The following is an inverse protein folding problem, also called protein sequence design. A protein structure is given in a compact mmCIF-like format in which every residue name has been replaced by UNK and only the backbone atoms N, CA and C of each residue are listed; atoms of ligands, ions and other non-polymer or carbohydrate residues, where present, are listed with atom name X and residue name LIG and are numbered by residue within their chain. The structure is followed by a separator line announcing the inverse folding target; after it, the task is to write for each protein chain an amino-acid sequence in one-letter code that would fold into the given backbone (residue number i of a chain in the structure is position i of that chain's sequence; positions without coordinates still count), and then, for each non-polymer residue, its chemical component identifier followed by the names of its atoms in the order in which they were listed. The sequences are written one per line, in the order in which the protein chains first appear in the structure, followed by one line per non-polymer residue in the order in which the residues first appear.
data_IF_833165227253
#
_entry.id   IF_833165227253
#
_cell.length_a   1.000
_cell.length_b   1.000
_cell.length_c   1.000
_cell.angle_alpha   90.00
_cell.angle_beta   90.00
_cell.angle_gamma   90.00
#
_symmetry.space_group_name_H-M   'P 1'
#
loop_
_entity.id
_entity.type
_entity.pdbx_description
1 polymer ?
#
# COMPACT_ATOMS: atom_id res chain seq x y z
N UNK A 1 8.51 23.08 1.53
CA UNK A 1 9.39 22.01 1.04
C UNK A 1 8.79 21.35 -0.22
N UNK A 2 10.01 20.81 -0.60
CA UNK A 2 10.26 20.43 -2.23
C UNK A 2 9.18 18.97 -1.78
N UNK A 3 8.51 18.82 -2.00
CA UNK A 3 7.39 17.37 -1.14
C UNK A 3 8.08 15.81 -2.24
N UNK A 4 8.25 16.34 -3.39
CA UNK A 4 8.60 15.03 -4.09
C UNK A 4 10.20 15.30 -4.20
N UNK A 5 11.17 16.04 -4.10
CA UNK A 5 12.52 16.11 -3.65
C UNK A 5 12.75 14.73 -2.51
N UNK A 6 11.50 15.57 -1.30
CA UNK A 6 11.88 14.86 0.05
C UNK A 6 11.28 13.70 0.30
N UNK A 7 10.29 13.23 -0.16
CA UNK A 7 9.64 11.84 0.33
C UNK A 7 9.67 10.85 -0.70
N UNK A 8 9.62 11.50 -2.49
CA UNK A 8 9.59 10.18 -3.46
C UNK A 8 11.25 9.99 -4.08
N UNK A 9 11.70 8.97 -2.64
CA UNK A 9 13.10 9.05 -2.60
C UNK A 9 13.57 7.75 -3.84
N UNK A 10 12.49 7.07 -4.70
CA UNK A 10 12.94 5.64 -5.67
C UNK A 10 13.89 4.69 -4.95
N UNK A 11 13.72 4.52 -3.48
CA UNK A 11 14.66 3.94 -2.60
C UNK A 11 14.15 3.43 -1.16
N UNK A 12 13.49 2.16 -1.39
CA UNK A 12 12.86 1.95 -0.19
C UNK A 12 13.87 1.34 0.88
N UNK A 13 14.75 1.01 0.80
CA UNK A 13 15.47 1.16 1.36
C UNK A 13 16.12 2.58 2.48
N UNK A 14 16.52 4.02 1.80
CA UNK A 14 16.46 4.71 2.36
C UNK A 14 15.36 5.54 2.84
N UNK A 15 14.37 4.66 1.98
CA UNK A 15 12.93 5.29 3.07
C UNK A 15 12.85 4.94 4.16
N UNK A 16 13.13 3.62 4.52
CA UNK A 16 13.45 3.07 5.69
C UNK A 16 13.83 3.60 6.92
N UNK A 17 15.13 3.81 6.53
CA UNK A 17 16.21 4.84 7.10
C UNK A 17 15.84 5.99 7.68
N UNK A 18 14.93 6.67 6.47
CA UNK A 18 14.49 8.01 6.83
C UNK A 18 13.13 7.61 7.70
N UNK A 19 12.70 6.83 7.93
CA UNK A 19 11.44 6.69 8.92
C UNK A 19 12.40 6.82 10.83
N UNK A 20 13.31 6.11 10.91
CA UNK A 20 14.29 6.03 11.86
C UNK A 20 15.20 7.36 12.28
N UNK A 21 15.12 8.10 11.51
CA UNK A 21 15.76 10.21 11.48
C UNK A 21 14.31 10.65 12.02
N UNK A 22 13.39 10.61 11.53
CA UNK A 22 11.81 10.95 12.02
C UNK A 22 11.44 10.72 13.54
N UNK A 23 12.00 9.96 13.67
CA UNK A 23 11.09 8.84 14.88
C UNK A 23 12.42 9.91 15.93
N UNK A 24 13.56 9.56 15.83
CA UNK A 24 14.69 10.44 16.50
C UNK A 24 14.65 11.55 17.02
N UNK A 25 14.21 12.54 15.77
CA UNK A 25 14.14 13.88 15.66
C UNK A 25 12.55 14.65 16.55
N UNK A 26 11.97 13.81 16.67
CA UNK A 26 10.25 14.13 17.14
C UNK A 26 10.63 14.53 18.87
N UNK A 27 9.68 15.32 18.65
CA UNK A 27 8.87 16.13 20.22
C UNK A 27 7.78 14.86 20.22
N UNK A 28 6.69 14.48 19.56
CA UNK A 28 5.74 13.41 19.56
C UNK A 28 6.33 12.09 20.38
N UNK A 29 5.25 10.95 20.93
CA UNK A 29 5.54 9.61 20.86
C UNK A 29 5.56 9.19 19.75
N UNK A 30 6.63 8.95 19.23
CA UNK A 30 7.01 8.04 17.78
C UNK A 30 8.35 7.24 17.72
N UNK A 31 8.02 6.05 17.40
CA UNK A 31 9.31 5.13 17.07
C UNK A 31 9.23 4.27 15.88
N UNK A 32 10.49 3.48 15.66
CA UNK A 32 10.38 2.52 15.13
C UNK A 32 10.72 1.68 15.57
N UNK A 33 9.94 0.34 15.13
CA UNK A 33 9.35 -0.79 15.54
C UNK A 33 10.09 -2.26 14.39
N UNK A 34 11.09 -3.24 14.69
CA UNK A 34 11.52 -4.33 13.90
C UNK A 34 10.54 -5.13 14.25
N UNK A 35 9.65 -5.77 13.11
CA UNK A 35 9.11 -6.68 13.36
C UNK A 35 9.40 -8.22 13.15
N UNK A 36 10.64 -8.33 12.12
CA UNK A 36 11.27 -9.44 11.89
C UNK A 36 11.89 -9.31 10.79
N UNK A 37 12.37 -10.07 9.95
CA UNK A 37 13.51 -9.91 8.82
C UNK A 37 12.81 -10.58 8.01
N UNK A 38 13.25 -10.07 6.19
CA UNK A 38 12.97 -10.19 5.11
C UNK A 38 13.88 -11.73 4.55
N UNK A 39 13.42 -12.31 3.79
CA UNK A 39 14.11 -13.44 2.85
C UNK A 39 15.63 -13.38 3.11
N UNK A 40 15.88 -11.98 2.21
CA UNK A 40 17.38 -11.81 1.92
C UNK A 40 18.06 -10.82 3.38
N UNK A 41 17.35 -11.48 4.39
CA UNK A 41 18.08 -10.68 5.81
C UNK A 41 18.00 -9.41 6.13
N UNK A 42 16.63 -8.87 5.41
CA UNK A 42 16.78 -7.06 5.75
C UNK A 42 16.08 -7.20 6.46
N UNK A 43 16.00 -6.33 7.47
CA UNK A 43 15.05 -5.87 8.75
C UNK A 43 14.03 -5.26 8.22
N UNK A 44 12.39 -5.93 8.77
CA UNK A 44 11.04 -5.38 8.95
C UNK A 44 11.20 -4.33 9.42
N UNK A 45 10.94 -3.19 9.29
CA UNK A 45 10.52 -2.08 10.13
C UNK A 45 9.30 -1.55 9.78
N UNK A 46 8.92 -0.82 11.46
CA UNK A 46 7.65 -0.30 11.25
C UNK A 46 7.54 1.26 11.92
N UNK A 47 7.30 2.36 11.40
CA UNK A 47 6.89 3.71 12.13
C UNK A 47 5.53 3.68 13.14
N UNK A 48 5.82 3.87 14.33
CA UNK A 48 4.64 3.70 15.18
C UNK A 48 4.44 4.96 15.70
N UNK A 49 3.66 5.56 15.60
CA UNK A 49 3.80 7.23 16.85
C UNK A 49 2.02 6.62 17.60
N UNK A 50 2.49 7.51 18.51
CA UNK A 50 1.24 7.45 20.07
C UNK A 50 1.28 6.34 20.74
N UNK A 51 0.11 6.91 21.54
CA UNK A 51 0.03 5.07 23.05
C UNK A 51 -1.41 5.48 23.57
N UNK A 52 -2.37 6.08 22.38
CA UNK A 52 -3.35 5.73 22.71
C UNK A 52 -4.54 4.35 22.37
N UNK A 53 -5.38 3.89 22.68
CA UNK A 53 -5.77 2.81 23.05
C UNK A 53 -5.98 1.92 21.70
N UNK A 54 -6.84 3.17 21.42
CA UNK A 54 -7.43 2.46 19.22
C UNK A 54 -6.25 2.61 18.99
N UNK A 55 -5.80 1.20 18.17
CA UNK A 55 -4.64 0.86 17.18
C UNK A 55 -5.05 0.61 15.69
N UNK A 56 -4.65 1.56 14.81
CA UNK A 56 -4.99 1.65 13.68
C UNK A 56 -3.26 0.65 12.75
N UNK A 57 -3.64 0.23 11.74
CA UNK A 57 -2.57 -0.35 10.97
C UNK A 57 -2.84 0.12 10.23
N UNK A 58 -1.90 0.43 9.11
CA UNK A 58 -1.20 0.55 7.46
C UNK A 58 -0.29 -0.19 7.13
N UNK A 59 -0.50 -0.55 6.22
CA UNK A 59 0.07 -1.78 5.54
C UNK A 59 0.41 -0.93 4.41
N UNK A 60 1.92 -1.14 3.20
CA UNK A 60 1.98 -0.85 1.86
C UNK A 60 2.63 -1.84 1.38
N UNK A 61 2.63 -1.68 0.44
CA UNK A 61 3.99 -2.64 -0.32
C UNK A 61 3.77 -3.86 -0.10
N UNK A 62 3.16 -4.32 0.23
CA UNK A 62 2.62 -6.23 -0.25
C UNK A 62 3.21 -6.45 -2.44
N UNK A 63 2.50 -6.03 -2.48
CA UNK A 63 3.71 -6.53 -4.19
C UNK A 63 4.77 -4.91 -4.23
N UNK A 64 6.13 -5.84 -4.84
CA UNK A 64 7.45 -5.26 -5.30
C UNK A 64 7.52 -4.11 -5.51
N UNK A 65 6.44 -3.75 -6.62
CA UNK A 65 6.79 -2.81 -7.45
C UNK A 65 5.60 -1.79 -6.73
N UNK A 66 4.96 -1.82 -5.83
CA UNK A 66 3.99 -0.89 -5.47
C UNK A 66 4.53 0.25 -4.28
N UNK A 67 5.62 0.45 -4.43
CA UNK A 67 6.19 2.10 -3.11
C UNK A 67 5.60 3.31 -3.67
N UNK A 68 4.71 3.54 -3.93
CA UNK A 68 3.99 4.66 -3.89
C UNK A 68 3.88 4.96 -2.80
N UNK A 69 2.76 3.78 -2.15
CA UNK A 69 2.18 3.76 -1.15
C UNK A 69 3.20 4.07 0.26
N UNK A 70 4.20 3.29 0.46
CA UNK A 70 5.46 3.59 1.25
C UNK A 70 6.36 5.24 1.04
N UNK A 71 5.84 5.37 0.07
CA UNK A 71 6.38 7.20 0.41
C UNK A 71 5.22 8.11 0.72
N UNK A 72 4.09 8.13 0.53
CA UNK A 72 3.14 8.64 0.58
C UNK A 72 3.15 8.40 2.41
N UNK A 73 3.17 6.80 2.99
CA UNK A 73 3.35 7.09 4.15
C UNK A 73 4.60 7.67 5.38
N UNK A 74 6.07 7.96 4.60
CA UNK A 74 6.50 8.51 5.09
C UNK A 74 6.39 10.08 5.14
N UNK A 75 5.60 10.59 4.11
CA UNK A 75 4.87 12.29 4.15
C UNK A 75 3.82 12.02 5.82
N UNK A 76 2.43 10.93 5.67
CA UNK A 76 2.10 11.04 6.64
C UNK A 76 3.05 11.15 8.30
N UNK A 77 4.36 10.03 8.34
CA UNK A 77 5.33 10.07 9.03
C UNK A 77 5.26 11.49 9.67
N UNK A 78 6.06 11.75 8.55
CA UNK A 78 6.66 13.53 8.93
C UNK A 78 5.82 14.15 9.51
N UNK A 79 4.60 14.31 9.35
CA UNK A 79 3.36 14.83 9.84
C UNK A 79 3.33 14.48 11.10
N UNK A 80 2.82 13.72 11.60
CA UNK A 80 2.90 12.50 12.67
C UNK A 80 4.40 12.89 13.82
N UNK A 81 5.42 13.29 13.17
CA UNK A 81 6.64 13.53 13.74
C UNK A 81 7.36 15.03 14.44
N UNK A 82 6.45 15.94 13.53
CA UNK A 82 7.16 17.00 13.62
C UNK A 82 6.29 18.06 13.65
N UNK A 83 4.27 17.61 13.73
CA UNK A 83 3.24 18.64 13.50
C UNK A 83 3.27 19.73 12.53
N UNK A 84 3.90 19.73 11.39
CA UNK A 84 3.49 20.07 10.16
C UNK A 84 2.96 18.91 8.80
N UNK A 85 2.04 19.50 8.18
CA UNK A 85 2.16 18.74 7.12
C UNK A 85 3.27 19.03 5.90
N UNK A 86 3.65 18.29 5.04
CA UNK A 86 4.78 18.48 3.73
C UNK A 86 4.04 19.61 3.24
N UNK A 87 3.10 20.28 3.08
CA UNK A 87 2.53 21.30 2.40
C UNK A 87 2.68 22.33 3.39
N UNK A 88 3.07 22.55 4.90
CA UNK A 88 3.22 23.92 5.45
C UNK A 88 2.11 24.17 6.84
N UNK A 89 1.37 23.13 6.43
CA UNK A 89 0.29 23.76 7.38
C UNK A 89 0.61 22.72 8.86
N UNK A 90 0.45 23.50 9.86
CA UNK A 90 0.54 23.90 11.05
C UNK A 90 -0.41 22.36 11.80
N UNK A 91 0.16 21.47 12.36
CA UNK A 91 -1.02 20.43 12.81
C UNK A 91 -0.70 20.07 14.05
N UNK A 92 0.23 20.60 14.87
CA UNK A 92 0.73 20.21 16.35
C UNK A 92 -0.36 19.86 17.44
N UNK A 93 -1.29 20.91 17.08
CA UNK A 93 -2.00 20.73 18.33
C UNK A 93 -3.46 19.52 17.96
N UNK A 94 -3.65 18.96 16.44
CA UNK A 94 -4.46 17.94 16.13
C UNK A 94 -3.24 16.23 16.43
N UNK A 95 -1.60 17.07 16.00
CA UNK A 95 -1.00 15.34 16.20
C UNK A 95 -0.76 15.34 18.10
N UNK A 96 -0.76 16.20 18.67
CA UNK A 96 -0.99 15.79 19.99
C UNK A 96 -2.39 14.99 20.49
N UNK A 97 -3.10 15.78 20.26
CA UNK A 97 -4.60 15.23 20.67
C UNK A 97 -4.79 13.77 20.00
N UNK A 98 -4.76 13.62 18.76
CA UNK A 98 -4.53 12.23 18.05
C UNK A 98 -3.69 11.42 18.16
N UNK A 99 -2.35 11.72 18.63
CA UNK A 99 -1.32 10.47 19.38
C UNK A 99 -1.65 10.14 20.79
N UNK A 100 -3.14 10.99 21.72
CA UNK A 100 -3.19 10.64 22.99
C UNK A 100 -4.77 9.32 22.71
N UNK A 101 -5.21 9.44 21.66
CA UNK A 101 -6.15 8.89 21.41
C UNK A 101 -6.01 7.70 20.84
N UNK A 102 -4.67 7.28 20.19
CA UNK A 102 -4.61 6.40 18.57
C UNK A 102 -3.43 6.02 19.22
N UNK A 103 -3.08 4.60 18.71
CA UNK A 103 -1.45 4.25 18.23
C UNK A 103 -1.75 4.35 16.78
N UNK A 104 -1.22 4.30 15.91
CA UNK A 104 -0.69 4.37 14.37
C UNK A 104 0.24 3.80 14.24
N UNK A 105 0.25 2.91 13.56
CA UNK A 105 1.35 1.66 12.98
C UNK A 105 1.44 1.82 11.31
N UNK A 106 2.52 2.37 10.80
CA UNK A 106 2.90 2.39 9.05
C UNK A 106 3.97 1.05 8.99
N UNK A 107 3.37 0.59 8.02
CA UNK A 107 4.35 -0.81 7.49
C UNK A 107 4.22 -0.13 5.95
N UNK A 108 5.11 0.30 5.21
CA UNK A 108 5.56 1.50 4.92
C UNK A 108 5.92 0.41 2.66
N UNK A 109 6.60 -0.58 3.34
CA UNK A 109 7.37 -1.70 2.34
C UNK A 109 7.47 -2.98 3.06
N UNK A 110 6.11 -3.84 3.23
CA UNK A 110 6.13 -4.83 3.64
C UNK A 110 6.92 -5.93 2.67
N UNK A 111 7.03 -5.78 1.37
CA UNK A 111 8.23 -6.69 0.47
C UNK A 111 9.44 -5.85 0.23
N UNK A 112 10.15 -5.93 1.27
CA UNK A 112 11.23 -4.88 1.15
C UNK A 112 12.33 -4.96 -0.05
N UNK A 113 12.38 -6.52 -0.02
CA UNK A 113 13.71 -6.89 -0.77
C UNK A 113 12.95 -6.87 -2.53
N UNK A 114 11.81 -7.52 -2.29
CA UNK A 114 10.95 -6.67 -3.82
C UNK A 114 11.46 -5.44 -4.28
N UNK A 115 10.96 -4.74 -3.39
CA UNK A 115 10.80 -3.39 -3.90
C UNK A 115 12.42 -2.89 -3.72
N UNK A 116 13.32 -3.12 -3.35
CA UNK A 116 14.80 -3.36 -3.59
C UNK A 116 15.40 -3.50 -4.88
N UNK A 117 14.80 -4.93 -5.01
CA UNK A 117 15.09 -5.22 -6.67
C UNK A 117 14.21 -4.29 -7.81
N UNK A 118 12.91 -3.91 -7.50
CA UNK A 118 12.06 -2.90 -8.28
C UNK A 118 12.78 -1.99 -8.78
N UNK A 119 13.55 -1.24 -7.75
CA UNK A 119 13.83 0.32 -7.80
C UNK A 119 15.20 0.09 -8.53
N UNK A 120 15.84 -0.90 -8.43
CA UNK A 120 17.26 -0.96 -9.88
C UNK A 120 16.31 -0.81 -11.30
N UNK A 121 15.53 -1.73 -11.56
CA UNK A 121 15.26 -1.90 -12.76
C UNK A 121 14.52 -1.08 -13.28
N UNK A 122 13.64 0.08 -12.31
CA UNK A 122 12.48 1.08 -12.55
C UNK A 122 13.10 2.26 -12.28
N UNK A 123 14.40 2.74 -11.98
CA UNK A 123 15.06 3.66 -11.79
C UNK A 123 14.71 5.02 -12.89
N UNK A 124 13.40 5.91 -12.32
CA UNK A 124 12.99 7.11 -12.84
C UNK A 124 11.86 6.85 -13.66
N UNK A 125 11.51 5.47 -13.98
CA UNK A 125 9.65 5.46 -14.56
C UNK A 125 8.72 5.91 -13.78
N UNK A 126 8.51 5.14 -12.47
CA UNK A 126 7.56 5.45 -11.71
C UNK A 126 7.78 7.35 -11.61
N UNK A 127 8.87 7.91 -12.15
CA UNK A 127 9.42 9.43 -11.14
C UNK A 127 8.44 9.98 -12.29
N UNK A 128 8.24 9.70 -13.55
CA UNK A 128 7.90 10.82 -14.76
C UNK A 128 6.30 10.68 -15.37
N UNK A 129 5.39 9.35 -14.74
CA UNK A 129 4.43 9.40 -15.45
C UNK A 129 4.16 8.65 -16.71
N UNK A 130 5.30 7.91 -17.31
CA UNK A 130 5.51 7.97 -18.24
C UNK A 130 6.46 6.12 -18.57
N UNK A 131 5.09 5.54 -18.07
CA UNK A 131 5.44 4.08 -19.00
C UNK A 131 5.46 4.72 -20.60
N UNK A 132 6.57 4.90 -21.25
CA UNK A 132 5.62 5.09 -22.75
C UNK A 132 5.71 3.41 -22.76
N UNK A 133 5.12 3.19 -24.47
CA UNK A 133 5.36 2.09 -24.80
C UNK A 133 6.53 0.92 -24.71
N UNK A 134 7.38 1.68 -25.26
CA UNK A 134 8.91 1.00 -25.20
C UNK A 134 9.58 0.60 -23.41
N UNK A 135 8.77 1.46 -22.67
CA UNK A 135 8.97 0.84 -21.52
C UNK A 135 8.24 0.32 -20.73
N UNK A 136 7.32 0.19 -21.06
CA UNK A 136 6.43 -1.14 -20.33
C UNK A 136 6.48 -2.26 -21.24
N UNK A 137 6.62 -2.24 -22.88
CA UNK A 137 7.53 -3.60 -23.61
C UNK A 137 8.31 -4.17 -22.81
N UNK A 138 9.62 -3.19 -22.62
CA UNK A 138 10.87 -3.57 -21.88
C UNK A 138 10.37 -4.29 -20.20
N UNK A 139 9.69 -3.72 -19.56
CA UNK A 139 9.25 -3.96 -18.07
C UNK A 139 8.33 -5.47 -18.47
N UNK A 140 7.20 -5.41 -19.56
CA UNK A 140 7.01 -6.88 -19.34
C UNK A 140 7.85 -8.07 -20.33
N UNK A 141 8.88 -7.79 -20.90
CA UNK A 141 10.17 -8.24 -21.27
C UNK A 141 11.22 -8.97 -20.26
N UNK A 142 11.21 -7.75 -19.22
CA UNK A 142 12.18 -8.20 -18.22
C UNK A 142 11.60 -8.91 -16.82
N UNK A 143 10.40 -8.58 -17.08
CA UNK A 143 9.46 -8.49 -16.25
C UNK A 143 8.42 -10.04 -16.05
N UNK A 144 8.88 -10.78 -17.07
CA UNK A 144 8.23 -12.14 -17.23
C UNK A 144 6.81 -12.52 -16.22
N UNK A 145 6.32 -12.23 -16.16
CA UNK A 145 5.58 -13.11 -15.14
C UNK A 145 5.54 -14.44 -14.96
N UNK A 146 5.82 -14.80 -13.62
CA UNK A 146 6.01 -16.06 -13.42
C UNK A 146 4.53 -17.27 -13.81
N UNK A 147 3.12 -16.44 -13.84
CA UNK A 147 1.94 -17.03 -13.58
C UNK A 147 1.96 -17.41 -15.53
N UNK A 148 2.13 -16.19 -16.27
CA UNK A 148 2.41 -16.78 -17.88
C UNK A 148 3.41 -17.75 -17.82
N UNK A 149 4.74 -17.67 -17.48
CA UNK A 149 5.43 -18.52 -17.90
C UNK A 149 5.29 -19.69 -17.59
N UNK A 150 4.49 -20.39 -16.47
CA UNK A 150 4.40 -21.92 -15.68
C UNK A 150 2.93 -21.88 -15.82
N UNK A 151 2.29 -21.00 -16.30
CA UNK A 151 0.40 -21.31 -16.30
C UNK A 151 0.06 -21.54 -14.53
N UNK A 152 0.69 -20.95 -14.41
CA UNK A 152 -0.11 -20.54 -13.04
C UNK A 152 -1.41 -19.85 -12.97
N UNK A 153 -2.47 -20.41 -11.84
CA UNK A 153 -3.26 -19.85 -11.75
C UNK A 153 -4.04 -18.56 -10.82
N UNK A 154 -3.92 -17.80 -11.05
CA UNK A 154 -3.54 -16.79 -10.18
C UNK A 154 -5.10 -16.66 -8.60
N UNK A 155 -4.38 -16.61 -7.92
CA UNK A 155 -5.06 -16.38 -6.51
C UNK A 155 -5.29 -18.64 -6.04
N UNK A 156 -4.80 -19.07 -6.94
CA UNK A 156 -4.20 -20.74 -6.52
C UNK A 156 -2.72 -20.75 -6.00
N UNK A 157 -2.15 -20.72 -7.20
CA UNK A 157 -0.66 -20.66 -7.13
C UNK A 157 -0.08 -19.63 -6.16
N UNK A 158 0.41 -19.54 -5.19
CA UNK A 158 0.92 -18.28 -4.65
C UNK A 158 2.32 -18.33 -4.36
N UNK A 159 3.06 -19.42 -4.98
CA UNK A 159 4.21 -19.19 -5.22
C UNK A 159 4.88 -20.20 -6.17
N UNK A 160 6.27 -19.56 -6.44
CA UNK A 160 7.06 -20.77 -7.13
C UNK A 160 7.98 -21.64 -6.60
N UNK A 161 7.77 -23.26 -7.02
CA UNK A 161 8.35 -24.24 -6.45
C UNK A 161 9.78 -23.33 -6.79
N UNK A 162 11.21 -24.44 -5.66
CA UNK A 162 12.16 -24.57 -5.81
C UNK A 162 12.85 -24.24 -7.28
N UNK A 163 12.07 -25.51 -8.18
CA UNK A 163 12.78 -26.04 -9.80
C UNK A 163 12.60 -24.93 -10.31
N UNK A 164 10.97 -24.05 -10.01
CA UNK A 164 10.60 -22.99 -10.95
C UNK A 164 11.25 -22.03 -10.89
N UNK A 165 11.64 -21.55 -9.92
CA UNK A 165 12.60 -20.57 -9.00
C UNK A 165 14.15 -20.73 -9.47
N UNK A 166 14.87 -21.67 -9.81
CA UNK A 166 16.11 -22.06 -10.34
C UNK A 166 15.86 -22.07 -11.71
N UNK A 167 15.03 -22.80 -12.92
CA UNK A 167 14.31 -22.67 -14.03
C UNK A 167 14.51 -20.97 -14.15
N UNK A 168 13.69 -20.37 -13.54
CA UNK A 168 13.31 -18.86 -13.85
C UNK A 168 14.17 -17.93 -14.03
N UNK A 169 15.27 -17.80 -13.27
CA UNK A 169 15.87 -17.01 -12.14
C UNK A 169 17.56 -17.31 -12.54
N UNK A 170 18.24 -18.52 -12.59
CA UNK A 170 19.38 -18.51 -12.90
C UNK A 170 19.33 -18.90 -14.13
N UNK A 171 18.49 -19.93 -14.86
CA UNK A 171 18.30 -20.37 -16.52
C UNK A 171 17.86 -19.43 -17.31
N UNK A 172 16.85 -18.55 -16.82
CA UNK A 172 16.32 -17.99 -18.18
C UNK A 172 16.65 -16.26 -18.13
N UNK A 173 17.53 -15.99 -17.04
CA UNK A 173 18.10 -14.78 -15.93
C UNK A 173 16.66 -14.10 -15.90
N UNK A 174 15.32 -14.65 -15.58
CA UNK A 174 14.10 -14.21 -15.55
C UNK A 174 13.65 -12.99 -14.38
N UNK A 175 13.64 -12.11 -14.26
CA UNK A 175 13.04 -11.07 -12.83
C UNK A 175 11.67 -11.66 -12.21
N UNK A 176 12.04 -11.75 -11.09
CA UNK A 176 10.81 -11.89 -10.31
C UNK A 176 10.09 -10.26 -10.51
N UNK A 177 8.82 -10.43 -10.92
CA UNK A 177 7.60 -9.37 -11.30
C UNK A 177 7.79 -8.71 -9.87
N UNK A 178 6.42 -7.82 -10.24
CA UNK A 178 5.93 -6.77 -9.64
C UNK A 178 5.30 -7.50 -8.33
N UNK A 179 4.74 -8.31 -8.10
CA UNK A 179 3.50 -9.22 -6.99
C UNK A 179 4.91 -10.12 -6.38
N UNK A 180 6.32 -10.72 -6.54
CA UNK A 180 6.63 -11.37 -6.21
C UNK A 180 7.97 -10.82 -4.93
N UNK A 181 7.76 -11.80 -3.79
CA UNK A 181 8.65 -11.48 -3.09
C UNK A 181 10.26 -12.09 -3.63
N UNK A 182 11.31 -12.04 -3.56
CA UNK A 182 12.67 -12.80 -3.38
C UNK A 182 12.79 -13.73 -3.25
N UNK A 183 11.69 -14.46 -2.51
CA UNK A 183 11.40 -15.96 -2.70
C UNK A 183 10.52 -16.64 -3.80
N UNK A 184 9.83 -15.95 -4.45
CA UNK A 184 8.58 -16.51 -5.40
C UNK A 184 7.60 -16.56 -4.77
N UNK A 185 7.15 -15.75 -3.66
CA UNK A 185 6.11 -15.51 -2.96
C UNK A 185 5.53 -14.90 -3.11
N UNK A 186 3.82 -14.95 -3.51
CA UNK A 186 3.05 -13.54 -3.60
C UNK A 186 2.41 -13.24 -2.20
N UNK A 187 2.72 -12.36 -1.71
CA UNK A 187 2.85 -11.88 -0.43
C UNK A 187 1.48 -11.58 0.46
N UNK A 188 1.06 -10.76 -0.91
CA UNK A 188 -0.31 -10.80 -0.52
C UNK A 188 -1.71 -11.77 -0.60
N UNK A 189 -1.19 -12.88 -0.90
CA UNK A 189 -1.64 -14.30 -1.24
C UNK A 189 -1.42 -15.25 -0.16
N UNK A 190 -0.07 -14.98 0.54
CA UNK A 190 0.24 -16.52 1.42
C UNK A 190 -0.23 -16.74 2.84
N UNK A 191 -1.34 -15.70 3.18
CA UNK A 191 -1.89 -15.51 4.25
C UNK A 191 -2.41 -17.31 4.79
N UNK A 192 -2.69 -17.78 3.87
CA UNK A 192 -3.27 -19.23 4.56
C UNK A 192 -2.02 -20.24 5.01
N UNK A 193 -1.07 -20.01 3.59
CA UNK A 193 0.25 -20.95 3.24
C UNK A 193 1.66 -20.86 4.49
N UNK A 194 1.58 -18.98 4.78
CA UNK A 194 2.39 -18.67 5.13
C UNK A 194 4.15 -18.36 5.16
N UNK A 195 4.17 -19.44 3.43
CA UNK A 195 5.42 -19.66 3.32
C UNK A 195 6.76 -18.46 3.43
N UNK A 196 6.43 -17.24 3.10
CA UNK A 196 7.32 -15.96 3.16
C UNK A 196 7.56 -15.90 4.78
N UNK A 197 9.03 -15.35 4.90
CA UNK A 197 9.28 -15.19 6.51
C UNK A 197 8.37 -13.53 6.53
N UNK A 198 8.30 -12.46 5.98
CA UNK A 198 7.51 -11.50 5.31
C UNK A 198 6.35 -11.80 6.10
N UNK A 199 5.62 -12.72 5.76
CA UNK A 199 4.43 -13.00 5.90
C UNK A 199 3.91 -13.18 7.10
N UNK A 200 4.60 -14.32 7.87
CA UNK A 200 4.99 -14.81 9.29
C UNK A 200 4.64 -13.68 10.11
N UNK A 201 6.12 -12.56 9.80
CA UNK A 201 6.45 -11.73 10.64
C UNK A 201 5.34 -10.55 10.70
N UNK A 202 4.52 -10.23 9.81
CA UNK A 202 3.33 -9.73 9.82
C UNK A 202 2.55 -9.76 10.50
N UNK A 203 1.89 -11.04 10.41
CA UNK A 203 0.99 -11.53 11.08
C UNK A 203 1.59 -12.02 12.59
N UNK A 204 2.56 -12.39 13.21
CA UNK A 204 2.84 -12.40 14.28
C UNK A 204 3.07 -10.83 15.17
N UNK A 205 3.31 -10.16 14.28
CA UNK A 205 2.93 -8.63 14.88
C UNK A 205 1.82 -8.26 15.09
N UNK A 206 0.90 -8.21 13.89
CA UNK A 206 -0.98 -8.12 13.95
C UNK A 206 -1.18 -8.91 15.07
N UNK A 207 -1.03 -10.22 15.67
CA UNK A 207 -0.94 -11.05 16.92
C UNK A 207 -1.05 -10.20 17.77
N UNK A 208 0.12 -9.60 18.55
CA UNK A 208 0.85 -8.93 19.23
C UNK A 208 0.04 -7.72 19.60
N UNK A 209 -0.05 -6.58 18.67
CA UNK A 209 -0.98 -5.47 18.49
C UNK A 209 -2.22 -5.53 18.56
N UNK A 210 -3.13 -6.78 18.11
CA UNK A 210 -4.42 -6.82 17.80
C UNK A 210 -4.91 -5.32 17.53
N UNK A 211 -5.23 -5.15 16.30
CA UNK A 211 -5.43 -4.24 16.06
C UNK A 211 -7.27 -3.91 15.80
N UNK A 212 -7.26 -2.56 15.54
CA UNK A 212 -8.81 -1.98 15.58
C UNK A 212 -8.99 -1.77 13.88
N UNK A 213 -7.91 -1.30 13.64
CA UNK A 213 -7.88 -0.96 12.14
C UNK A 213 -7.00 -1.56 11.50
N UNK A 214 -7.38 -1.91 10.55
CA UNK A 214 -6.17 -2.48 9.41
C UNK A 214 -6.62 -1.87 7.96
N UNK A 215 -5.77 -1.31 7.20
CA UNK A 215 -5.65 -0.11 5.55
C UNK A 215 -5.06 -0.66 5.26
N UNK A 216 -5.29 -1.30 4.18
CA UNK A 216 -4.27 -1.96 2.93
C UNK A 216 -4.27 -1.05 1.94
N UNK A 217 -3.18 -0.65 1.45
CA UNK A 217 -2.36 0.02 0.21
C UNK A 217 -2.31 -0.68 -0.83
N UNK A 218 -2.25 -0.70 -1.96
CA UNK A 218 -2.19 -1.33 -2.93
C UNK A 218 -1.77 -0.04 -4.17
N UNK A 219 -1.13 0.16 -5.25
CA UNK A 219 -1.22 0.80 -6.44
C UNK A 219 -1.09 0.25 -7.79
N UNK A 220 -2.35 1.45 -8.50
CA UNK A 220 -3.18 0.62 -9.67
C UNK A 220 -2.71 1.36 -10.78
N UNK A 221 -3.18 0.84 -12.01
CA UNK A 221 -3.42 1.22 -13.19
C UNK A 221 -3.88 2.31 -13.88
N UNK A 222 -5.28 2.37 -12.97
CA UNK A 222 -6.84 3.14 -12.86
C UNK A 222 -6.46 4.64 -11.83
N UNK A 223 -7.66 5.22 -11.90
CA UNK A 223 -7.55 6.23 -10.75
C UNK A 223 -7.66 5.89 -9.39
N UNK A 224 -7.14 6.53 -8.37
CA UNK A 224 -7.68 5.90 -7.08
C UNK A 224 -8.74 5.77 -6.39
N UNK A 225 -8.91 4.58 -5.54
CA UNK A 225 -10.21 3.71 -5.11
C UNK A 225 -10.33 2.77 -4.01
N UNK A 226 -11.02 3.15 -3.86
CA UNK A 226 -11.40 2.17 -2.41
C UNK A 226 -12.32 0.93 -2.86
N UNK A 227 -11.72 -0.61 -2.74
CA UNK A 227 -12.19 -1.42 -2.41
C UNK A 227 -13.05 -2.38 -1.66
N UNK A 228 -13.90 -1.99 -0.83
CA UNK A 228 -14.78 -1.97 0.36
C UNK A 228 -15.94 -2.22 -0.34
N UNK A 229 -16.85 -2.97 0.81
CA UNK A 229 -16.34 -3.86 1.79
C UNK A 229 -15.53 -4.93 1.20
N UNK A 230 -14.43 -5.58 2.24
CA UNK A 230 -14.18 -7.07 1.77
C UNK A 230 -15.02 -8.09 2.03
N UNK A 231 -14.99 -9.04 1.17
CA UNK A 231 -15.85 -10.19 0.59
C UNK A 231 -16.30 -10.65 1.70
N UNK A 232 -15.47 -11.14 2.70
CA UNK A 232 -15.93 -11.71 4.18
C UNK A 232 -16.90 -10.87 5.20
N UNK A 233 -16.95 -9.45 4.81
CA UNK A 233 -17.80 -8.97 5.79
C UNK A 233 -18.91 -8.32 5.63
N UNK A 234 -19.72 -8.82 6.80
CA UNK A 234 -21.20 -8.78 6.67
C UNK A 234 -22.12 -7.91 7.77
N UNK A 235 -23.44 -7.77 7.51
CA UNK A 235 -24.10 -6.83 8.13
C UNK A 235 -23.17 -5.61 8.72
N UNK A 236 -23.60 -5.15 9.96
CA UNK A 236 -22.85 -3.81 10.24
C UNK A 236 -21.71 -3.55 10.00
N UNK A 237 -20.80 -4.94 9.97
CA UNK A 237 -19.20 -4.17 9.89
C UNK A 237 -18.76 -4.08 8.16
N UNK A 238 -20.00 -4.24 7.26
CA UNK A 238 -20.46 -3.63 6.31
C UNK A 238 -20.41 -2.81 5.86
N UNK A 239 -21.40 -2.05 6.35
CA UNK A 239 -22.23 -1.14 6.07
C UNK A 239 -20.59 0.13 6.96
N UNK A 240 -19.85 -0.09 7.97
CA UNK A 240 -18.99 0.36 8.86
C UNK A 240 -17.53 0.64 7.44
N UNK A 241 -17.21 -0.57 7.05
CA UNK A 241 -16.79 -0.44 6.16
C UNK A 241 -16.65 1.05 4.52
N UNK A 242 -18.08 0.45 4.18
CA UNK A 242 -18.38 1.25 3.07
C UNK A 242 -18.28 2.98 3.77
N UNK A 243 -19.14 3.11 4.73
CA UNK A 243 -18.96 4.55 5.19
C UNK A 243 -17.44 4.90 5.04
N UNK A 244 -17.00 4.36 5.69
CA UNK A 244 -15.25 5.19 5.72
C UNK A 244 -14.83 4.71 4.68
N UNK A 245 -14.77 3.93 3.86
CA UNK A 245 -14.50 4.32 2.51
C UNK A 245 -14.93 5.06 1.42
N UNK A 246 -16.30 5.79 1.62
CA UNK A 246 -17.12 6.89 1.23
C UNK A 246 -16.50 8.34 1.48
N UNK A 247 -16.22 8.05 2.89
CA UNK A 247 -15.80 9.61 3.50
C UNK A 247 -13.99 10.13 3.06
N UNK A 248 -13.12 8.86 2.81
CA UNK A 248 -12.44 8.40 2.36
C UNK A 248 -12.59 9.02 1.25
N UNK A 249 -12.74 8.44 -0.16
CA UNK A 249 -13.20 8.85 -1.11
C UNK A 249 -13.62 10.50 -1.28
N UNK A 250 -14.28 11.03 -0.51
CA UNK A 250 -15.59 12.16 -0.39
C UNK A 250 -13.80 13.38 0.16
N UNK A 251 -12.97 12.98 1.00
CA UNK A 251 -12.03 13.62 1.16
C UNK A 251 -10.84 14.24 0.18
N UNK A 252 -10.82 13.27 -1.13
CA UNK A 252 -10.12 13.10 -1.99
C UNK A 252 -11.01 14.04 -2.95
N UNK A 253 -11.85 13.48 -3.47
CA UNK A 253 -12.35 14.89 -4.15
C UNK A 253 -12.67 16.41 -3.28
N UNK A 254 -12.63 16.52 -2.56
CA UNK A 254 -12.90 17.53 -1.81
C UNK A 254 -11.15 18.88 -1.85
N UNK A 255 -10.07 17.68 -2.18
CA UNK A 255 -9.23 18.24 -2.15
C UNK A 255 -8.41 18.43 -4.19
N UNK A 256 -9.19 17.80 -4.37
CA UNK A 256 -9.38 17.75 -5.87
C UNK A 256 -8.42 16.42 -6.66
N UNK A 257 -8.12 15.58 -5.97
CA UNK A 257 -7.51 14.90 -5.95
C UNK A 257 -7.73 13.61 -7.30
N UNK A 258 -6.77 12.85 -8.09
CA UNK A 258 -7.14 12.16 -9.22
C UNK A 258 -7.84 11.38 -8.55
N UNK A 259 -8.94 10.74 -8.49
CA UNK A 259 -9.70 9.87 -7.75
C UNK A 259 -10.70 9.49 -8.46
N UNK A 260 -11.03 8.12 -8.55
CA UNK A 260 -12.80 7.42 -9.11
C UNK A 260 -13.82 8.09 -8.59
N UNK A 261 -14.79 8.36 -9.14
CA UNK A 261 -16.14 8.74 -9.02
C UNK A 261 -16.73 7.75 -8.53
N UNK A 262 -16.79 6.87 -8.66
CA UNK A 262 -17.26 5.56 -8.34
C UNK A 262 -16.62 5.15 -6.78
N UNK A 263 -17.13 5.93 -5.85
CA UNK A 263 -16.71 5.70 -4.43
C UNK A 263 -16.02 4.73 -4.01
N UNK A 264 -16.88 3.65 -4.32
CA UNK A 264 -16.76 2.72 -3.47
C UNK A 264 -17.02 0.98 -4.42
N UNK A 265 -16.14 0.37 -4.60
CA UNK A 265 -16.36 -0.78 -5.40
C UNK A 265 -16.40 -2.16 -4.76
N UNK A 266 -17.29 -2.35 -4.41
CA UNK A 266 -17.05 -3.94 -4.19
C UNK A 266 -15.88 -5.08 -4.79
N UNK A 267 -15.09 -5.26 -4.07
CA UNK A 267 -14.17 -6.08 -4.84
C UNK A 267 -14.55 -7.42 -5.27
N UNK A 268 -14.50 -7.54 -6.49
CA UNK A 268 -15.25 -8.63 -7.54
C UNK A 268 -14.67 -9.84 -8.11
N UNK A 269 -13.68 -10.12 -7.02
CA UNK A 269 -13.50 -11.10 -7.12
C UNK A 269 -13.75 -12.59 -5.75
N UNK A 270 -14.66 -13.15 -6.25
CA UNK A 270 -15.31 -13.38 -4.98
C UNK A 270 -15.01 -15.04 -4.70
N UNK A 271 -14.01 -15.16 -5.00
CA UNK A 271 -13.47 -17.13 -4.28
C UNK A 271 -11.80 -16.85 -4.05
N UNK A 272 -11.39 -15.52 -3.73
CA UNK A 272 -9.72 -15.68 -3.36
C UNK A 272 -10.02 -15.22 -1.41
N UNK A 273 -10.67 -16.30 -0.91
CA UNK A 273 -10.37 -16.37 0.71
C UNK A 273 -9.01 -16.59 1.19
N UNK A 274 -7.70 -16.49 0.29
CA UNK A 274 -6.34 -16.05 0.90
C UNK A 274 -6.33 -14.75 0.67
N UNK A 275 -6.55 -13.39 0.24
CA UNK A 275 -6.13 -12.34 0.29
C UNK A 275 -5.96 -12.24 1.33
N UNK A 276 -4.87 -11.10 2.24
CA UNK A 276 -4.57 -10.35 3.39
C UNK A 276 -5.96 -9.18 4.17
N UNK A 277 -6.67 -9.11 3.36
CA UNK A 277 -7.77 -8.50 3.79
C UNK A 277 -8.48 -9.07 4.48
N UNK A 278 -9.03 -10.28 3.57
CA UNK A 278 -10.53 -11.35 4.17
C UNK A 278 -9.82 -12.11 5.07
N UNK A 279 -8.64 -12.54 5.31
CA UNK A 279 -7.80 -13.24 5.98
C UNK A 279 -7.40 -11.98 7.28
N UNK A 280 -7.83 -10.80 7.36
CA UNK A 280 -7.41 -10.14 8.38
C UNK A 280 -8.20 -9.92 8.58
N UNK A 281 -9.49 -9.41 8.04
CA UNK A 281 -10.71 -9.69 8.38
C UNK A 281 -11.50 -11.18 9.57
N UNK A 282 -11.27 -11.67 9.01
CA UNK A 282 -11.56 -13.06 9.81
C UNK A 282 -10.83 -13.34 10.79
N UNK A 283 -9.93 -13.10 10.99
CA UNK A 283 -8.64 -12.90 12.32
C UNK A 283 -9.10 -12.43 13.54
N UNK A 284 -8.77 -11.06 12.85
CA UNK A 284 -9.06 -10.36 13.71
C UNK A 284 -10.38 -9.43 14.35
N UNK A 285 -10.76 -9.20 13.14
CA UNK A 285 -12.66 -9.23 13.33
C UNK A 285 -12.66 -7.65 13.97
N UNK A 286 -11.80 -6.65 13.12
CA UNK A 286 -11.32 -5.41 12.99
C UNK A 286 -12.08 -4.85 12.15
N UNK A 287 -12.37 -3.69 11.47
CA UNK A 287 -11.95 -2.31 10.55
C UNK A 287 -10.86 -3.27 9.44
N UNK A 288 -11.47 -3.39 8.41
CA UNK A 288 -10.22 -4.13 7.32
C UNK A 288 -10.93 -2.86 5.84
N UNK A 289 -9.88 -2.31 5.33
CA UNK A 289 -10.13 -1.43 4.43
C UNK A 289 -8.65 -1.63 3.40
N UNK A 290 -9.27 -1.83 2.12
CA UNK A 290 -8.35 -2.22 0.88
C UNK A 290 -8.64 -1.09 -0.02
N UNK A 291 -7.14 -0.54 -0.49
CA UNK A 291 -7.76 0.57 -1.33
C UNK A 291 -6.10 0.61 -2.78
N UNK A 292 -6.67 0.76 -3.82
CA UNK A 292 -5.54 1.40 -4.80
C UNK A 292 -5.50 2.52 -5.02
N UNK A 293 -3.74 3.06 -4.84
CA UNK A 293 -3.28 4.27 -5.25
C UNK A 293 -3.35 4.16 -6.42
N UNK A 294 -3.33 5.62 -7.30
CA UNK A 294 -3.35 5.49 -8.42
C UNK A 294 -1.55 6.03 -9.18
N UNK A 295 -1.02 5.07 -9.42
CA UNK A 295 0.73 4.84 -9.73
C UNK A 295 0.69 5.81 -11.00
N UNK A 296 -0.02 6.65 -12.15
CA UNK A 296 0.37 7.58 -13.05
C UNK A 296 0.58 6.78 -14.48
N UNK A 297 0.00 5.87 -14.71
CA UNK A 297 -0.37 5.56 -16.16
C UNK A 297 -0.49 6.66 -17.28
N UNK A 298 0.05 6.72 -18.26
CA UNK A 298 -0.39 7.75 -19.37
C UNK A 298 -1.59 7.65 -19.38
N UNK A 299 -2.40 9.03 -19.62
CA UNK A 299 -3.61 9.03 -19.93
C UNK A 299 -4.04 8.24 -21.24
N UNK A 300 -3.01 7.64 -21.95
CA UNK A 300 -3.58 6.87 -22.98
C UNK A 300 -4.13 5.45 -22.61
N UNK A 301 -3.06 4.55 -22.04
CA UNK A 301 -3.45 3.87 -21.15
C UNK A 301 -4.60 3.61 -19.90
N UNK A 302 -4.65 4.59 -19.46
CA UNK A 302 -5.71 5.00 -18.70
C UNK A 302 -7.16 4.77 -19.33
N UNK A 303 -7.15 5.41 -20.25
CA UNK A 303 -8.42 5.57 -21.58
C UNK A 303 -8.46 4.21 -22.32
N UNK A 304 -7.34 3.46 -22.76
CA UNK A 304 -7.63 1.66 -23.37
C UNK A 304 -8.28 1.22 -22.20
N UNK A 305 -7.47 1.12 -20.76
CA UNK A 305 -8.40 0.11 -19.60
C UNK A 305 -9.75 0.05 -19.54
N UNK A 306 -9.77 1.89 -19.68
CA UNK A 306 -11.38 2.71 -19.50
C UNK A 306 -12.36 1.98 -20.99
N UNK A 307 -11.99 1.46 -21.81
CA UNK A 307 -12.57 0.89 -23.06
C UNK A 307 -12.92 -0.24 -22.92
N UNK A 308 -11.89 -0.90 -22.14
CA UNK A 308 -12.03 -2.84 -21.91
C UNK A 308 -13.09 -3.16 -20.57
N UNK A 309 -13.31 -2.03 -19.91
CA UNK A 309 -14.50 -1.96 -18.71
C UNK A 309 -15.83 -1.11 -18.52
N UNK A 310 -16.73 -1.44 -19.26
CA UNK A 310 -18.11 -0.39 -19.00
C UNK A 310 -18.26 0.30 -17.80
N UNK A 311 -17.35 -0.41 -16.59
CA UNK A 311 -17.85 0.29 -14.87
C UNK A 311 -16.42 1.47 -15.41
N UNK A 312 -16.08 1.68 -15.96
CA UNK A 312 -15.00 2.98 -16.34
C UNK A 312 -15.16 4.48 -16.18
N UNK A 313 -14.32 4.61 -15.48
CA UNK A 313 -14.50 6.85 -16.00
C UNK A 313 -14.36 6.94 -17.28
N UNK A 314 -15.57 8.02 -17.18
CA UNK A 314 -15.69 8.75 -18.51
C UNK A 314 -13.94 9.47 -18.56
N UNK A 315 -14.10 9.40 -20.29
CA UNK A 315 -12.51 10.11 -20.76
C UNK A 315 -12.18 11.05 -20.26
N UNK A 316 -13.06 12.15 -19.87
CA UNK A 316 -13.03 13.79 -19.65
C UNK A 316 -12.63 14.03 -18.17
N UNK A 317 -12.61 12.11 -17.13
CA UNK A 317 -12.18 12.52 -15.65
C UNK A 317 -11.02 12.05 -15.27
N UNK A 318 -10.58 11.17 -16.27
CA UNK A 318 -9.16 10.95 -16.61
C UNK A 318 -8.03 11.88 -16.61
N UNK A 319 -7.34 12.05 -15.83
CA UNK A 319 -5.68 12.50 -15.75
C UNK A 319 -4.75 11.93 -15.69
N UNK A 320 -3.70 12.09 -15.40
CA UNK A 320 -2.46 11.68 -15.17
C UNK A 320 -1.93 12.35 -13.75
N UNK A 321 -1.62 11.73 -12.59
CA UNK A 321 -1.08 12.03 -11.07
C UNK A 321 -0.01 12.86 -11.81
N UNK A 322 0.02 13.72 -10.50
CA UNK A 322 1.50 14.47 -9.91
C UNK A 322 2.12 13.13 -9.20
N UNK A 323 3.93 13.02 -8.99
CA UNK A 323 4.23 12.25 -8.10
C UNK A 323 3.35 12.86 -6.42
N UNK A 324 3.16 14.10 -6.28
CA UNK A 324 3.00 15.06 -5.50
C UNK A 324 1.67 14.50 -5.45
N UNK A 325 0.80 14.56 -6.01
CA UNK A 325 -1.01 14.17 -5.99
C UNK A 325 -0.67 12.63 -5.10
N UNK A 326 0.29 12.05 -5.87
CA UNK A 326 -0.15 10.65 -5.09
C UNK A 326 0.36 10.36 -4.01
N UNK A 327 1.17 11.36 -3.36
CA UNK A 327 1.58 11.32 -2.35
C UNK A 327 0.47 12.05 -1.34
N UNK A 328 0.21 12.76 -1.74
CA UNK A 328 -1.28 13.72 -1.04
C UNK A 328 -1.93 12.81 -1.59
N UNK A 329 -2.35 11.54 -1.94
CA UNK A 329 -3.43 11.01 -1.54
C UNK A 329 -3.64 9.99 -0.77
N UNK A 330 -2.53 9.70 -0.55
CA UNK A 330 -2.35 9.00 0.49
C UNK A 330 -2.18 9.05 1.56
N UNK A 331 -1.13 10.31 2.29
CA UNK A 331 -1.53 11.45 3.25
C UNK A 331 -3.27 11.58 3.45
N UNK A 332 -3.95 12.11 2.53
CA UNK A 332 -4.89 12.68 2.64
C UNK A 332 -6.29 11.23 2.96
N UNK A 333 -6.05 10.12 2.80
CA UNK A 333 -6.58 9.17 2.96
C UNK A 333 -6.18 9.24 4.82
N UNK A 334 -4.91 8.65 4.74
CA UNK A 334 -4.76 8.12 6.42
C UNK A 334 -4.96 9.59 7.44
N UNK A 335 -5.20 11.07 6.69
CA UNK A 335 -5.95 11.77 7.68
C UNK A 335 -7.23 11.32 8.36
N UNK A 336 -8.08 11.24 7.09
CA UNK A 336 -9.61 10.69 6.83
C UNK A 336 -9.68 9.96 7.81
N UNK A 337 -8.71 8.45 8.10
CA UNK A 337 -9.22 7.57 8.14
C UNK A 337 -9.02 7.61 10.06
N UNK A 338 -7.92 8.50 10.68
CA UNK A 338 -7.10 8.25 11.68
C UNK A 338 -8.18 9.73 12.72
N UNK A 339 -8.83 10.69 11.25
CA UNK A 339 -10.35 11.51 12.06
C UNK A 339 -11.30 11.14 12.67
N UNK A 340 -11.84 9.74 11.63
CA UNK A 340 -13.10 9.01 11.93
C UNK A 340 -12.67 7.83 12.92
N UNK A 341 -11.97 7.54 13.01
CA UNK A 341 -11.47 6.43 14.31
C UNK A 341 -10.88 7.26 15.44
N UNK A 342 -10.58 8.53 15.47
CA UNK A 342 -11.02 9.57 16.63
C UNK A 342 -12.21 10.23 17.21
N UNK A 343 -13.21 9.76 16.15
CA UNK A 343 -14.27 10.83 16.71
C UNK A 343 -15.30 9.60 16.90
N UNK A 344 -15.58 8.09 16.66
CA UNK A 344 -16.00 7.49 16.90
C UNK A 344 -15.53 5.89 16.95
N UNK A 345 -14.86 5.74 17.10
CA UNK A 345 -13.82 4.47 16.94
C UNK A 345 -13.95 3.83 15.53
N UNK A 346 -13.39 2.64 15.75
CA UNK A 346 -13.28 1.65 14.33
C UNK A 346 -14.56 0.64 14.25
N UNK A 347 -14.87 0.65 14.84
CA UNK A 347 -16.28 -0.45 15.13
C UNK A 347 -17.67 0.16 14.58
#
# INVERSE_FOLDING_TARGET
MDVVAEFWLNDPLKAAANLESLADQSSYPVRTLRYGTSFRGRELVVFQAGDGPLRAVVVGGMHAAEMANGFGMLAFAHTLSTGESPWGEELGDWVGDLLRRQTITLVPFHNIDGAARMSRFLPGSYTRNRFNAADWDRYLHFVRDPIMRFGLTRGIDHFLTDEQMRVFVEEEDGVLGQLWSDQGVDLWEDWLNLRAPETRALRDFLDEIRPDCIFELHNHEGQSQMFVPVPAAKGRDRMTQLEYGERMMTALMEEGLPCSRHSVRTYGIPESLNQFPDVAYERYRCLVLFAEVCFGLTLDRQRELARSNPLSERDADLREPTQEEIIRTVWVWLRALVDMGGERGYR
#
